data_IF_484966149446
#
_entry.id   IF_484966149446
#
_cell.length_a   1.000
_cell.length_b   1.000
_cell.length_c   1.000
_cell.angle_alpha   90.00
_cell.angle_beta   90.00
_cell.angle_gamma   90.00
#
_symmetry.space_group_name_H-M   'P 1'
#
loop_
_entity.id
_entity.type
_entity.pdbx_description
1 polymer ?
#
# COMPACT_ATOMS: atom_id res chain seq x y z
N UNK A 1 -10.71 9.35 -18.68
CA UNK A 1 -11.50 8.84 -17.67
C UNK A 1 -10.20 9.36 -16.52
N UNK A 2 -11.21 10.25 -16.08
CA UNK A 2 -10.35 11.37 -14.84
C UNK A 2 -10.33 9.67 -13.67
N UNK A 3 -8.68 10.10 -12.79
CA UNK A 3 -8.60 9.01 -11.75
C UNK A 3 -9.43 9.21 -10.77
N UNK A 4 -9.51 8.05 -9.88
CA UNK A 4 -10.40 8.17 -9.03
C UNK A 4 -9.40 7.74 -8.14
N UNK A 5 -9.20 8.38 -6.55
CA UNK A 5 -8.33 8.54 -5.57
C UNK A 5 -9.28 7.46 -4.42
N UNK A 6 -8.23 6.14 -4.08
CA UNK A 6 -9.13 5.97 -2.74
C UNK A 6 -7.99 6.57 -1.42
N UNK A 7 -8.26 6.87 -0.43
CA UNK A 7 -7.55 6.90 0.84
C UNK A 7 -8.08 5.84 1.71
N UNK A 8 -7.12 4.98 2.28
CA UNK A 8 -6.92 3.95 3.07
C UNK A 8 -6.29 4.13 4.47
N UNK A 9 -6.58 3.51 5.41
CA UNK A 9 -5.85 2.94 6.64
C UNK A 9 -7.22 3.63 7.26
N UNK A 10 -7.26 2.80 8.68
CA UNK A 10 -7.97 2.70 9.63
C UNK A 10 -7.78 3.70 10.68
N UNK A 11 -8.49 3.40 12.13
CA UNK A 11 -7.84 4.07 12.73
C UNK A 11 -7.03 3.66 14.13
N UNK A 12 -5.70 3.83 14.52
CA UNK A 12 -4.98 4.07 15.23
C UNK A 12 -5.80 3.90 16.97
N UNK A 13 -4.92 3.31 17.35
CA UNK A 13 -5.52 3.46 19.01
C UNK A 13 -5.09 4.80 19.57
N UNK A 14 -4.29 5.70 19.08
CA UNK A 14 -4.14 7.26 19.41
C UNK A 14 -4.29 8.10 18.64
N UNK A 15 -5.68 7.41 17.52
CA UNK A 15 -5.84 8.19 16.43
C UNK A 15 -7.88 8.80 17.10
N UNK A 16 -7.60 9.94 16.66
CA UNK A 16 -9.08 10.74 17.08
C UNK A 16 -10.52 10.78 15.51
N UNK A 17 -9.74 10.34 14.37
CA UNK A 17 -10.18 10.15 12.99
C UNK A 17 -9.46 8.95 12.48
N UNK A 18 -10.07 8.50 11.80
CA UNK A 18 -9.32 7.09 10.82
C UNK A 18 -8.46 7.52 9.88
N UNK A 19 -6.94 6.82 9.63
CA UNK A 19 -6.15 7.92 8.62
C UNK A 19 -6.70 8.29 7.24
N UNK A 20 -7.51 7.41 6.62
CA UNK A 20 -8.33 7.35 5.43
C UNK A 20 -9.13 8.25 5.20
N UNK A 21 -9.65 8.43 6.39
CA UNK A 21 -11.03 10.08 6.42
C UNK A 21 -9.56 11.36 6.77
N UNK A 22 -8.73 11.33 7.53
CA UNK A 22 -8.04 12.30 7.72
C UNK A 22 -7.33 12.71 5.96
N UNK A 23 -7.02 11.81 5.40
CA UNK A 23 -6.21 11.88 4.11
C UNK A 23 -7.30 12.55 2.85
N UNK A 24 -8.34 11.90 3.19
CA UNK A 24 -9.82 12.26 2.46
C UNK A 24 -10.11 13.82 2.34
N UNK A 25 -10.06 14.37 3.99
CA UNK A 25 -10.64 15.68 4.18
C UNK A 25 -9.35 16.49 3.55
N UNK A 26 -8.11 15.84 3.79
CA UNK A 26 -7.06 16.93 3.04
C UNK A 26 -7.04 17.02 1.47
N UNK A 27 -7.15 15.96 1.00
CA UNK A 27 -6.97 16.27 -0.40
C UNK A 27 -8.36 16.77 -0.97
N UNK A 28 -9.59 16.97 -0.38
CA UNK A 28 -10.85 17.78 -0.56
C UNK A 28 -10.27 18.92 -0.28
N UNK A 29 -9.54 19.53 1.01
CA UNK A 29 -9.47 20.78 1.13
C UNK A 29 -8.09 21.23 0.27
N UNK A 30 -7.51 20.56 -0.77
CA UNK A 30 -6.48 20.65 -1.38
C UNK A 30 -6.97 20.62 -3.32
N UNK A 31 -8.25 20.80 -2.84
CA UNK A 31 -9.35 20.98 -4.36
C UNK A 31 -9.35 20.00 -5.24
N UNK A 32 -9.08 18.58 -4.39
CA UNK A 32 -9.85 17.42 -5.20
C UNK A 32 -11.54 17.36 -5.11
N UNK A 33 -12.43 16.82 -6.36
CA UNK A 33 -13.65 16.71 -5.98
C UNK A 33 -14.02 15.60 -5.32
N UNK A 34 -14.88 15.65 -3.93
CA UNK A 34 -15.41 14.90 -3.19
C UNK A 34 -15.75 13.83 -3.53
N UNK A 35 -16.22 13.27 -4.89
CA UNK A 35 -16.96 12.36 -5.46
C UNK A 35 -16.28 11.93 -6.39
N UNK A 36 -14.72 11.99 -6.49
CA UNK A 36 -13.96 11.18 -6.71
C UNK A 36 -12.07 10.90 -5.51
N UNK A 37 -12.71 11.13 -4.25
CA UNK A 37 -11.84 10.88 -2.96
C UNK A 37 -12.84 9.89 -2.58
N UNK A 38 -12.57 8.13 -2.65
CA UNK A 38 -12.95 7.39 -1.59
C UNK A 38 -12.18 6.92 -0.17
N UNK A 39 -13.06 7.19 0.77
CA UNK A 39 -12.35 6.98 2.08
C UNK A 39 -12.32 5.23 1.65
N UNK A 40 -11.36 4.53 2.69
CA UNK A 40 -11.48 3.22 3.18
C UNK A 40 -11.00 3.04 4.67
N UNK A 41 -11.78 3.17 5.61
CA UNK A 41 -11.60 3.75 6.79
C UNK A 41 -11.45 2.39 7.92
N UNK A 42 -11.64 1.48 7.64
CA UNK A 42 -11.80 0.22 8.21
C UNK A 42 -10.55 -1.05 8.65
N UNK A 43 -9.66 -0.93 7.99
CA UNK A 43 -8.31 -1.84 7.71
C UNK A 43 -7.53 -1.47 8.89
N UNK A 44 -7.00 -2.61 9.44
CA UNK A 44 -5.75 -2.22 10.58
C UNK A 44 -4.78 -2.54 10.48
N UNK A 45 -4.32 -3.10 9.23
CA UNK A 45 -3.26 -3.63 8.42
C UNK A 45 -3.01 -2.96 6.73
N UNK A 46 -2.00 -3.27 6.78
CA UNK A 46 -1.54 -2.91 5.40
C UNK A 46 -1.79 -4.04 4.19
N UNK A 47 -2.09 -5.30 4.53
CA UNK A 47 -3.13 -6.11 4.13
C UNK A 47 -4.55 -5.90 3.78
N UNK A 48 -4.81 -5.56 4.82
CA UNK A 48 -6.32 -5.16 4.69
C UNK A 48 -6.44 -3.73 3.56
N UNK A 49 -5.79 -2.62 3.69
CA UNK A 49 -5.80 -1.43 3.09
C UNK A 49 -6.18 -2.06 1.73
N UNK A 50 -4.81 -2.93 1.56
CA UNK A 50 -5.47 -3.39 -0.35
C UNK A 50 -6.41 -4.04 -0.73
N UNK A 51 -6.57 -5.19 0.65
CA UNK A 51 -7.85 -5.77 0.32
C UNK A 51 -9.15 -5.29 0.35
N UNK A 52 -9.14 -4.59 1.12
CA UNK A 52 -10.38 -3.65 1.34
C UNK A 52 -10.63 -2.75 0.14
N UNK A 53 -9.13 -1.74 -0.21
CA UNK A 53 -9.83 -1.28 -1.65
C UNK A 53 -9.58 -1.57 -2.80
N UNK A 54 -9.60 -3.13 -2.83
CA UNK A 54 -9.99 -3.72 -4.22
C UNK A 54 -11.40 -4.00 -4.16
N UNK A 55 -12.01 -4.17 -2.80
CA UNK A 55 -13.51 -3.92 -2.97
C UNK A 55 -13.79 -3.01 -3.13
N UNK A 56 -13.76 -1.92 -2.70
CA UNK A 56 -14.30 -0.43 -2.98
C UNK A 56 -14.22 0.30 -4.44
N UNK A 57 -12.87 -0.88 -5.25
CA UNK A 57 -12.78 -0.38 -6.78
C UNK A 57 -13.85 -1.19 -7.48
N UNK A 58 -13.68 -3.02 -6.98
CA UNK A 58 -14.93 -3.73 -7.02
C UNK A 58 -15.94 -2.97 -7.50
N UNK A 59 -16.71 -2.46 -6.55
CA UNK A 59 -18.03 -1.95 -5.99
C UNK A 59 -18.35 -0.76 -6.95
N UNK A 60 -17.52 -0.45 -7.78
CA UNK A 60 -17.42 1.26 -8.33
C UNK A 60 -16.87 0.63 -10.33
N UNK A 61 -17.07 -0.67 -10.38
CA UNK A 61 -16.79 -1.43 -11.69
C UNK A 61 -15.47 -1.77 -12.06
N UNK A 62 -14.28 -1.37 -10.83
CA UNK A 62 -13.25 -1.59 -11.67
C UNK A 62 -13.00 -3.38 -10.90
N UNK A 63 -12.04 -3.37 -12.26
CA UNK A 63 -11.05 -4.97 -12.24
C UNK A 63 -10.26 -4.55 -11.64
N UNK A 64 -9.82 -6.18 -10.99
CA UNK A 64 -8.59 -6.39 -10.52
C UNK A 64 -6.56 -6.03 -11.54
N UNK A 65 -7.43 -6.02 -12.77
CA UNK A 65 -6.41 -5.60 -14.20
C UNK A 65 -6.31 -4.07 -14.63
N UNK A 66 -7.47 -3.39 -13.66
CA UNK A 66 -7.06 -2.18 -13.98
C UNK A 66 -5.77 -1.43 -12.97
N UNK A 67 -4.83 -1.07 -14.21
CA UNK A 67 -3.93 -0.39 -13.84
C UNK A 67 -3.75 0.70 -12.22
N UNK A 68 -3.11 0.59 -11.15
CA UNK A 68 -2.97 1.53 -10.01
C UNK A 68 -1.53 2.10 -9.74
N UNK A 69 -1.97 3.44 -9.67
CA UNK A 69 -0.54 3.60 -8.44
C UNK A 69 -1.13 3.72 -7.34
N UNK A 70 -0.02 3.21 -6.19
CA UNK A 70 -0.11 3.53 -4.81
C UNK A 70 0.80 4.35 -4.19
N UNK A 71 0.63 5.04 -3.28
CA UNK A 71 1.85 5.91 -2.90
C UNK A 71 2.21 5.63 -1.52
N UNK A 72 2.98 5.56 -1.07
CA UNK A 72 3.61 5.42 0.50
C UNK A 72 5.24 5.62 0.52
N UNK A 73 5.57 5.93 1.90
CA UNK A 73 6.69 5.87 2.04
C UNK A 73 7.64 4.97 1.30
N UNK A 74 8.99 5.39 0.69
CA UNK A 74 9.92 4.71 0.39
C UNK A 74 10.46 3.37 1.03
N UNK A 75 10.78 3.34 2.12
CA UNK A 75 10.63 2.04 2.82
C UNK A 75 9.96 1.24 2.99
N UNK A 76 8.60 0.97 2.81
CA UNK A 76 7.11 0.69 3.02
C UNK A 76 7.01 0.12 1.36
N UNK A 77 7.00 0.87 0.57
CA UNK A 77 6.80 0.62 -0.83
C UNK A 77 7.19 -1.21 -1.63
N UNK A 78 8.20 -1.68 -1.17
CA UNK A 78 8.91 -2.84 -1.47
C UNK A 78 7.41 -3.92 -0.60
N UNK A 79 7.00 -3.58 0.78
CA UNK A 79 6.36 -4.56 1.58
C UNK A 79 4.55 -4.57 0.60
N UNK A 80 4.71 -3.13 0.66
CA UNK A 80 3.17 -2.72 -0.08
C UNK A 80 2.88 -3.20 -0.94
N UNK A 81 3.62 -3.31 -2.04
CA UNK A 81 3.62 -4.14 -3.61
C UNK A 81 3.54 -5.64 -3.20
N UNK A 82 3.91 -5.63 -1.94
CA UNK A 82 3.84 -7.10 -2.37
C UNK A 82 2.12 -7.80 -1.45
N UNK A 83 1.45 -6.95 -0.55
CA UNK A 83 0.32 -6.98 -0.39
C UNK A 83 -0.46 -6.62 -1.42
N UNK A 84 -0.45 -5.31 -2.07
CA UNK A 84 -1.01 -5.31 -3.07
C UNK A 84 -1.16 -6.48 -4.46
N UNK A 85 -0.20 -7.24 -4.35
CA UNK A 85 -0.03 -8.98 -5.63
C UNK A 85 -0.71 -9.52 -4.99
N UNK A 86 -0.92 -9.82 -3.47
CA UNK A 86 -1.53 -10.86 -2.45
C UNK A 86 -2.58 -10.56 -2.63
N UNK A 87 -3.28 -9.14 -2.36
CA UNK A 87 -4.49 -8.82 -2.46
C UNK A 87 -5.35 -9.10 -4.18
N UNK A 88 -4.84 -9.56 -5.39
CA UNK A 88 -4.78 -9.78 -6.39
C UNK A 88 -5.00 -8.31 -7.43
N UNK A 89 -4.24 -7.75 -7.32
CA UNK A 89 -3.69 -6.62 -7.92
C UNK A 89 -2.60 -6.87 -9.22
N UNK A 90 -2.75 -6.81 -10.70
CA UNK A 90 -2.03 -7.55 -11.51
C UNK A 90 -1.25 -5.99 -12.20
N UNK A 91 -1.20 -5.33 -11.97
CA UNK A 91 -0.97 -3.82 -12.85
C UNK A 91 -1.04 -2.67 -11.36
N UNK A 92 0.24 -2.76 -10.81
CA UNK A 92 0.68 -1.79 -9.75
C UNK A 92 1.97 -1.38 -10.17
N UNK A 93 1.78 0.17 -9.78
CA UNK A 93 3.13 0.72 -9.43
C UNK A 93 3.27 1.70 -7.98
N UNK A 94 4.44 1.61 -8.42
CA UNK A 94 4.74 2.40 -6.34
C UNK A 94 4.60 4.27 -6.96
N UNK A 95 4.48 5.01 -6.26
CA UNK A 95 5.19 6.00 -6.07
C UNK A 95 5.47 6.49 -4.68
N UNK A 96 7.04 6.83 -4.49
CA UNK A 96 7.26 6.70 -2.86
C UNK A 96 7.45 7.70 -2.72
N UNK A 97 6.68 8.36 -1.26
CA UNK A 97 7.20 9.59 -0.89
C UNK A 97 8.85 9.57 -0.11
N UNK A 98 9.44 10.45 -0.01
CA UNK A 98 10.58 10.91 0.85
C UNK A 98 10.42 10.81 2.32
N UNK A 99 11.09 10.03 3.10
CA UNK A 99 11.24 10.05 4.50
C UNK A 99 12.16 10.98 5.34
N UNK A 100 11.16 11.80 6.09
CA UNK A 100 11.95 12.60 6.93
C UNK A 100 13.24 12.32 7.15
N UNK A 101 14.16 12.87 7.55
CA UNK A 101 15.48 12.05 7.86
C UNK A 101 15.80 11.82 9.64
N UNK A 102 14.57 12.76 10.46
CA UNK A 102 14.63 12.23 11.65
C UNK A 102 13.74 11.07 11.80
N UNK A 103 13.41 9.78 11.42
CA UNK A 103 13.07 8.87 10.63
C UNK A 103 13.10 7.72 10.04
N UNK A 104 14.11 8.28 9.20
CA UNK A 104 15.17 7.27 8.73
C UNK A 104 15.04 6.07 9.34
N UNK A 105 15.95 5.96 10.28
CA UNK A 105 16.46 5.03 10.63
C UNK A 105 15.25 4.03 12.20
N UNK A 106 14.56 4.89 12.42
CA UNK A 106 13.76 3.51 13.07
C UNK A 106 12.75 3.47 12.22
N UNK A 107 12.43 3.55 11.07
CA UNK A 107 11.29 3.51 10.23
C UNK A 107 12.11 2.25 9.47
N UNK A 108 13.39 2.07 8.87
CA UNK A 108 13.63 1.58 8.28
C UNK A 108 14.28 -0.17 9.47
N UNK A 109 14.50 -0.09 10.18
CA UNK A 109 14.71 -0.72 11.25
C UNK A 109 13.19 -1.42 11.79
N UNK A 110 12.34 -0.98 11.48
CA UNK A 110 10.51 -2.02 11.88
C UNK A 110 10.15 -2.21 10.63
N UNK A 111 10.69 -1.55 9.77
CA UNK A 111 10.16 -2.55 8.14
C UNK A 111 11.40 -3.84 7.96
N UNK A 112 12.28 -3.78 8.00
CA UNK A 112 13.41 -4.54 8.36
C UNK A 112 12.68 -5.80 9.24
N UNK A 113 12.32 -5.96 10.31
CA UNK A 113 11.48 -6.44 11.26
C UNK A 113 10.38 -7.04 10.77
N UNK A 114 9.76 -6.18 9.78
CA UNK A 114 8.13 -6.57 9.27
C UNK A 114 8.48 -7.49 8.50
N UNK A 115 9.05 -7.23 7.02
CA UNK A 115 9.50 -7.95 6.05
C UNK A 115 10.08 -9.40 6.82
N UNK A 116 11.26 -9.56 7.67
CA UNK A 116 11.01 -10.80 8.39
C UNK A 116 10.18 -11.63 8.51
N UNK A 117 8.98 -10.94 9.71
CA UNK A 117 7.84 -11.74 9.67
C UNK A 117 7.15 -12.25 8.64
N UNK A 118 7.11 -11.36 7.91
CA UNK A 118 6.04 -11.41 6.15
C UNK A 118 6.91 -12.69 5.81
N UNK A 119 8.17 -12.98 5.58
CA UNK A 119 8.86 -14.22 5.09
C UNK A 119 8.53 -15.43 5.58
N UNK A 120 8.52 -14.71 6.99
CA UNK A 120 8.70 -16.32 8.11
C UNK A 120 7.33 -17.05 8.16
N UNK A 121 6.11 -15.77 7.91
CA UNK A 121 4.92 -16.79 8.26
C UNK A 121 3.87 -16.66 7.09
N UNK A 122 4.10 -15.37 6.31
CA UNK A 122 3.38 -15.22 5.27
C UNK A 122 3.31 -15.65 3.97
N UNK A 123 5.04 -16.27 3.43
CA UNK A 123 5.17 -17.07 2.22
C UNK A 123 5.15 -18.46 2.37
N UNK A 124 4.93 -19.36 3.87
CA UNK A 124 5.05 -20.26 3.96
C UNK A 124 4.63 -21.11 2.78
N UNK A 125 3.23 -20.82 2.31
CA UNK A 125 3.17 -22.09 1.11
C UNK A 125 3.46 -22.30 -0.24
N UNK A 126 4.61 -21.17 -0.50
CA UNK A 126 5.49 -21.63 -1.61
C UNK A 126 7.50 -21.48 -0.29
N UNK A 127 7.91 -22.44 -0.48
CA UNK A 127 9.03 -22.49 0.12
C UNK A 127 10.11 -21.51 0.07
N UNK A 128 10.99 -20.92 1.29
CA UNK A 128 11.69 -20.01 1.20
C UNK A 128 12.66 -19.65 0.19
N UNK A 129 13.19 -20.29 -0.87
CA UNK A 129 13.96 -20.56 -2.04
C UNK A 129 12.96 -19.69 -2.94
N UNK A 130 11.81 -19.61 -3.00
CA UNK A 130 10.74 -18.66 -4.39
C UNK A 130 10.90 -17.34 -3.81
N UNK A 131 10.88 -17.13 -2.62
CA UNK A 131 10.68 -15.95 -1.95
C UNK A 131 11.96 -15.32 -2.14
N UNK A 132 13.27 -15.32 -2.42
CA UNK A 132 14.85 -15.11 -2.70
C UNK A 132 14.41 -14.97 -3.97
N UNK A 133 14.11 -15.71 -5.08
CA UNK A 133 14.55 -15.36 -6.34
C UNK A 133 13.63 -14.35 -6.93
N UNK A 134 12.25 -14.85 -6.55
CA UNK A 134 11.20 -13.46 -6.47
C UNK A 134 11.93 -11.85 -6.39
N UNK A 135 12.73 -12.24 -4.96
CA UNK A 135 13.40 -10.84 -4.71
C UNK A 135 14.60 -10.16 -5.42
N UNK A 136 15.66 -11.00 -5.96
CA UNK A 136 16.78 -10.42 -6.80
C UNK A 136 15.70 -9.69 -7.98
N UNK A 137 14.83 -10.35 -8.70
CA UNK A 137 14.25 -9.98 -9.92
C UNK A 137 13.18 -8.95 -10.02
N UNK A 138 12.28 -8.35 -8.58
CA UNK A 138 11.89 -7.10 -8.44
C UNK A 138 12.86 -6.33 -8.58
N UNK A 139 14.04 -6.10 -7.35
CA UNK A 139 15.13 -5.28 -6.91
C UNK A 139 15.58 -4.79 -8.55
N UNK A 140 15.67 -5.83 -9.31
CA UNK A 140 16.04 -5.15 -10.72
C UNK A 140 15.07 -4.40 -11.61
N UNK A 141 13.79 -4.50 -11.66
CA UNK A 141 12.46 -3.87 -12.31
C UNK A 141 12.58 -2.58 -11.52
N UNK A 142 12.30 -2.64 -10.36
CA UNK A 142 12.32 -1.43 -9.33
C UNK A 142 13.89 -0.53 -9.49
N UNK A 143 14.97 -0.63 -9.44
CA UNK A 143 16.13 0.18 -9.59
C UNK A 143 16.39 0.85 -10.90
N UNK A 144 15.64 -0.03 -11.92
CA UNK A 144 16.68 0.43 -12.95
C UNK A 144 15.48 1.36 -13.99
N UNK A 145 14.80 2.14 -13.60
CA UNK A 145 13.78 2.77 -14.57
C UNK A 145 13.78 4.29 -14.04
#
# INVERSE_FOLDING_TARGET
RMLDTITSGGQGRDEWVPEGDAMRDYLIAKGLPPERVLSENRSTSTEENFAFSLALLQSRGFSQTTPIVYVSNEFHCYRAGRYAAMAGFTKVSALAAATPLRSVLPCYMREALALLYYWVFKTSSSGPMHAMVGLLDLNKKFFYK
#
